data_IF_967604553456
#
_entry.id   IF_967604553456
#
_cell.length_a   1.000
_cell.length_b   1.000
_cell.length_c   1.000
_cell.angle_alpha   90.00
_cell.angle_beta   90.00
_cell.angle_gamma   90.00
#
_symmetry.space_group_name_H-M   'P 1'
#
loop_
_entity.id
_entity.type
_entity.pdbx_description
1 polymer ?
#
# COMPACT_ATOMS: atom_id res chain seq x y z
N UNK A 1 -8.86 -11.40 -1.88
CA UNK A 1 -9.50 -10.39 -0.97
C UNK A 1 -10.07 -11.09 0.65
N UNK A 2 -10.61 -11.74 1.06
CA UNK A 2 -10.80 -12.73 2.45
C UNK A 2 -9.61 -12.20 3.41
N UNK A 3 -8.25 -12.69 3.20
CA UNK A 3 -7.48 -12.42 3.54
C UNK A 3 -7.17 -10.50 4.07
N UNK A 4 -6.94 -9.79 2.50
CA UNK A 4 -7.03 -8.88 2.65
C UNK A 4 -7.95 -8.26 3.73
N UNK A 5 -8.79 -8.55 3.35
CA UNK A 5 -10.07 -7.82 4.42
C UNK A 5 -10.20 -8.00 5.77
N UNK A 6 -9.20 -9.08 6.22
CA UNK A 6 -8.79 -9.44 7.64
C UNK A 6 -7.51 -8.41 8.10
N UNK A 7 -7.07 -8.61 7.37
CA UNK A 7 -5.70 -7.27 7.68
C UNK A 7 -5.99 -6.15 8.02
N UNK A 8 -7.08 -5.88 6.55
CA UNK A 8 -7.53 -3.99 7.17
C UNK A 8 -8.78 -4.04 7.91
N UNK A 9 -9.15 -5.19 8.57
CA UNK A 9 -9.83 -5.00 10.12
C UNK A 9 -9.09 -5.03 10.53
N UNK A 10 -8.68 -5.56 11.12
CA UNK A 10 -6.89 -5.63 11.68
C UNK A 10 -6.26 -3.87 12.25
N UNK A 11 -5.89 -3.58 11.13
CA UNK A 11 -5.65 -2.14 11.21
C UNK A 11 -6.46 -1.19 11.31
N UNK A 12 -7.64 -1.14 10.89
CA UNK A 12 -9.14 -0.39 11.26
C UNK A 12 -9.04 -0.25 12.76
N UNK A 13 -9.00 -1.81 13.32
CA UNK A 13 -9.13 -1.42 15.48
C UNK A 13 -8.01 -1.46 15.54
N UNK A 14 -6.78 -1.06 15.06
CA UNK A 14 -5.95 -0.36 15.67
C UNK A 14 -5.66 1.14 15.20
N UNK A 15 -6.44 1.90 14.35
CA UNK A 15 -6.20 3.30 13.95
C UNK A 15 -7.61 3.83 15.45
N UNK A 16 -8.43 2.89 15.29
CA UNK A 16 -9.73 3.33 16.00
C UNK A 16 -9.27 3.76 17.34
N UNK A 17 -8.11 3.66 18.09
CA UNK A 17 -7.61 3.76 19.33
C UNK A 17 -6.61 5.10 19.29
N UNK A 18 -6.63 5.22 18.23
CA UNK A 18 -5.33 6.85 17.72
C UNK A 18 -6.19 8.07 18.23
N UNK A 19 -6.26 9.09 19.37
CA UNK A 19 -6.50 9.93 19.42
C UNK A 19 -6.71 11.19 18.58
N UNK A 20 -5.82 11.14 17.82
CA UNK A 20 -5.27 12.09 16.53
C UNK A 20 -6.67 12.25 15.50
N UNK A 21 -6.93 10.81 15.43
CA UNK A 21 -7.99 10.21 14.12
C UNK A 21 -9.32 10.66 14.41
N UNK A 22 -9.51 11.58 13.77
CA UNK A 22 -11.11 12.58 13.42
C UNK A 22 -12.07 11.30 12.83
N UNK A 23 -11.45 10.90 11.19
CA UNK A 23 -12.55 9.71 10.47
C UNK A 23 -11.15 9.34 9.76
N UNK A 24 -11.65 7.95 9.68
CA UNK A 24 -11.08 7.07 8.19
C UNK A 24 -12.18 6.45 7.42
N UNK A 25 -11.40 6.57 6.27
CA UNK A 25 -12.04 5.61 5.03
C UNK A 25 -11.46 4.35 4.49
N UNK A 26 -12.04 3.16 4.57
CA UNK A 26 -11.56 2.27 4.01
C UNK A 26 -11.33 2.21 2.47
N UNK A 27 -10.41 1.45 1.52
CA UNK A 27 -10.64 1.35 0.94
C UNK A 27 -10.07 0.32 0.08
N UNK A 28 -10.63 -1.15 0.02
CA UNK A 28 -10.08 -2.68 -0.29
C UNK A 28 -10.29 -3.07 -1.84
N UNK A 29 -8.73 -3.36 -1.79
CA UNK A 29 -8.99 -3.83 -3.31
C UNK A 29 -7.94 -2.55 -4.31
N UNK A 30 -7.38 -1.46 -3.90
CA UNK A 30 -6.88 -0.20 -4.31
C UNK A 30 -5.92 0.41 -3.48
N UNK A 31 -4.81 0.79 -4.19
CA UNK A 31 -3.45 1.42 -3.74
C UNK A 31 -3.70 2.60 -4.23
N UNK A 32 -3.30 3.72 -3.90
CA UNK A 32 -3.18 4.67 -4.99
C UNK A 32 -1.70 4.83 -5.92
N UNK A 33 -0.75 4.18 -4.99
CA UNK A 33 1.00 3.87 -5.31
C UNK A 33 1.13 2.47 -6.67
N UNK A 34 0.29 1.07 -5.86
CA UNK A 34 0.33 0.19 -6.93
C UNK A 34 -0.84 0.43 -7.81
N UNK A 35 -1.59 0.74 -7.50
CA UNK A 35 -3.21 0.69 -8.28
C UNK A 35 -3.99 -0.79 -7.97
N UNK A 36 -4.60 -1.21 -8.64
CA UNK A 36 -5.62 -2.25 -8.69
C UNK A 36 -4.98 -3.55 -8.36
N UNK A 37 -5.73 -4.06 -7.23
CA UNK A 37 -5.12 -5.18 -7.12
C UNK A 37 -5.80 -6.13 -5.35
N UNK A 38 -6.22 -7.35 -5.77
CA UNK A 38 -7.14 -8.17 -4.81
C UNK A 38 -6.18 -8.16 -3.48
N UNK A 39 -4.63 -7.87 -2.94
CA UNK A 39 -3.95 -7.64 -1.94
C UNK A 39 -3.71 -6.77 -2.46
N UNK A 40 -4.30 -5.54 -2.45
CA UNK A 40 -4.51 -3.90 -1.97
C UNK A 40 -5.88 -3.21 -1.44
N UNK A 41 -5.08 -2.54 -0.44
CA UNK A 41 -5.94 -1.91 0.37
C UNK A 41 -5.64 -0.41 1.33
N UNK A 42 -6.34 0.47 0.91
CA UNK A 42 -5.56 2.14 1.17
C UNK A 42 -6.62 2.32 2.68
N UNK A 43 -6.23 3.21 3.55
CA UNK A 43 -6.95 3.72 4.32
C UNK A 43 -6.67 5.25 4.21
N UNK A 44 -7.50 6.57 4.13
CA UNK A 44 -7.60 7.98 4.06
C UNK A 44 -7.55 8.09 5.15
N UNK A 45 -7.05 8.74 6.07
CA UNK A 45 -6.92 9.00 7.52
C UNK A 45 -7.26 10.52 7.40
N UNK A 46 -8.58 11.49 8.21
CA UNK A 46 -8.71 12.44 8.47
C UNK A 46 -8.20 12.25 9.97
N UNK A 47 -7.38 13.61 10.39
CA UNK A 47 -6.77 14.04 11.27
C UNK A 47 -7.80 15.13 12.02
N UNK A 48 -8.17 14.77 13.23
CA UNK A 48 -8.64 16.08 14.00
C UNK A 48 -8.12 17.51 13.86
N UNK A 49 -8.17 18.35 14.11
CA UNK A 49 -8.11 19.94 13.91
C UNK A 49 -7.01 20.24 15.00
N UNK A 50 -6.01 21.15 14.41
CA UNK A 50 -4.59 21.33 15.12
C UNK A 50 -5.16 21.81 16.75
N UNK A 51 -5.66 22.39 16.76
CA UNK A 51 -6.08 22.82 17.72
C UNK A 51 -6.61 21.80 18.80
N UNK A 52 -7.80 20.57 18.34
CA UNK A 52 -8.10 19.63 19.09
C UNK A 52 -6.59 18.71 19.53
N UNK A 53 -5.63 18.70 18.47
CA UNK A 53 -4.68 17.60 18.95
C UNK A 53 -3.30 18.22 19.61
N UNK A 54 -4.14 19.44 19.26
CA UNK A 54 -3.09 20.26 20.66
C UNK A 54 -3.00 19.93 22.54
N UNK A 55 -4.56 19.56 22.62
CA UNK A 55 -5.21 19.66 23.74
C UNK A 55 -5.17 18.07 24.13
N UNK A 56 -4.71 17.06 23.10
CA UNK A 56 -4.56 15.43 23.00
C UNK A 56 -2.98 15.49 23.81
N UNK A 57 -2.48 14.42 24.51
CA UNK A 57 -1.48 14.27 25.66
C UNK A 57 -0.87 13.05 24.77
N UNK A 58 0.23 13.41 24.10
CA UNK A 58 1.44 12.35 22.58
C UNK A 58 2.00 11.56 23.94
N UNK A 59 2.25 10.93 23.42
CA UNK A 59 3.02 9.57 24.15
C UNK A 59 4.70 10.25 24.61
N UNK A 60 5.33 11.53 24.47
CA UNK A 60 6.07 12.19 24.75
C UNK A 60 5.61 13.47 25.91
N UNK A 61 4.29 13.51 26.74
CA UNK A 61 4.07 13.88 27.45
C UNK A 61 4.85 14.64 28.65
N UNK A 62 5.76 13.55 29.08
CA UNK A 62 6.65 12.72 30.26
C UNK A 62 7.70 13.91 29.47
N UNK A 63 8.17 14.42 28.81
CA UNK A 63 9.16 15.19 28.02
C UNK A 63 9.02 16.76 27.48
N UNK A 64 7.48 16.96 28.29
CA UNK A 64 6.88 18.45 27.49
C UNK A 64 6.42 18.57 26.39
N UNK A 65 6.07 16.97 25.59
CA UNK A 65 5.62 17.44 24.30
C UNK A 65 3.96 17.10 24.46
N UNK A 66 3.12 18.33 24.30
CA UNK A 66 1.66 18.03 24.41
C UNK A 66 0.74 18.16 23.26
N UNK A 67 1.42 18.04 21.92
CA UNK A 67 0.74 18.05 20.85
C UNK A 67 1.06 16.97 19.84
N UNK A 68 -0.03 16.77 19.64
CA UNK A 68 0.22 15.26 18.24
C UNK A 68 -0.10 15.67 16.80
N UNK A 69 1.63 15.98 16.52
CA UNK A 69 1.79 17.04 14.92
C UNK A 69 1.66 15.80 14.23
N UNK A 70 1.44 15.99 12.57
CA UNK A 70 1.28 15.07 11.84
C UNK A 70 2.29 13.77 11.43
N UNK A 71 3.61 14.32 12.09
CA UNK A 71 4.83 13.59 11.87
C UNK A 71 4.75 12.45 12.98
N UNK A 72 4.23 12.56 14.26
CA UNK A 72 4.51 12.52 15.69
C UNK A 72 3.33 11.21 15.20
N UNK A 73 1.78 11.35 14.53
CA UNK A 73 1.05 10.90 14.54
C UNK A 73 1.32 9.82 13.46
N UNK A 74 2.00 9.99 12.01
CA UNK A 74 2.37 9.05 11.45
C UNK A 74 3.21 7.89 12.41
N UNK A 75 4.59 7.94 13.42
CA UNK A 75 5.51 7.35 13.83
C UNK A 75 4.27 6.28 14.74
N UNK A 76 3.17 7.09 15.34
CA UNK A 76 2.49 6.29 16.23
C UNK A 76 1.48 5.26 15.55
N UNK A 77 1.31 6.05 13.95
CA UNK A 77 1.06 4.57 13.04
C UNK A 77 1.98 3.71 12.71
N UNK A 78 2.85 4.07 12.32
CA UNK A 78 4.14 2.97 11.96
C UNK A 78 4.35 1.74 13.45
N UNK A 79 4.55 2.45 14.53
CA UNK A 79 4.54 2.23 15.64
C UNK A 79 3.27 0.83 16.37
N UNK A 80 2.44 1.17 15.98
CA UNK A 80 0.87 0.55 15.98
C UNK A 80 1.19 -0.90 14.84
N UNK A 81 0.96 0.01 13.85
CA UNK A 81 0.94 -1.01 12.75
C UNK A 81 2.21 -2.52 12.59
N UNK A 82 3.36 -2.55 13.26
CA UNK A 82 4.48 -2.96 13.16
C UNK A 82 4.31 -4.65 13.58
N UNK A 83 3.52 -4.62 14.10
CA UNK A 83 2.85 -6.24 14.78
C UNK A 83 2.21 -6.99 13.93
N UNK A 84 1.62 -6.17 12.64
CA UNK A 84 1.08 -6.77 11.05
C UNK A 84 2.26 -7.60 10.39
N UNK A 85 2.39 -8.53 10.53
CA UNK A 85 3.40 -9.36 9.36
C UNK A 85 2.61 -9.91 8.61
N UNK A 86 1.88 -9.96 8.33
CA UNK A 86 0.93 -10.46 7.00
C UNK A 86 0.61 -9.56 5.96
N UNK A 87 0.92 -8.40 5.82
CA UNK A 87 1.03 -7.31 4.87
C UNK A 87 2.42 -5.96 5.53
N UNK A 88 2.61 -5.37 3.79
CA UNK A 88 3.93 -4.13 3.99
C UNK A 88 2.51 -2.94 4.71
N UNK A 89 3.04 -2.01 5.76
CA UNK A 89 1.80 -1.16 5.73
C UNK A 89 2.73 0.38 5.32
N UNK A 90 2.59 1.11 4.30
CA UNK A 90 3.20 2.26 4.23
C UNK A 90 1.94 3.32 4.57
N UNK A 91 2.50 4.44 5.57
CA UNK A 91 1.87 6.01 5.73
C UNK A 91 2.64 6.71 5.33
N UNK A 92 1.96 7.92 4.77
CA UNK A 92 2.65 9.35 4.31
C UNK A 92 1.86 9.95 4.35
N UNK A 93 1.49 11.51 4.11
CA UNK A 93 1.08 12.47 4.29
C UNK A 93 1.38 13.06 2.87
N UNK A 94 -0.50 13.20 2.09
CA UNK A 94 -0.30 13.99 1.02
C UNK A 94 0.44 15.32 0.78
N UNK A 95 0.89 15.54 -0.53
CA UNK A 95 2.05 16.76 -0.62
C UNK A 95 1.24 18.15 -0.05
N UNK A 96 1.67 18.89 0.05
CA UNK A 96 0.85 20.55 0.56
C UNK A 96 0.36 21.10 -0.77
N UNK A 97 1.34 21.09 -1.73
CA UNK A 97 0.91 21.31 -3.25
C UNK A 97 -0.11 20.22 -3.59
N UNK A 98 -1.70 20.40 -4.08
CA UNK A 98 -2.09 18.95 -4.59
C UNK A 98 -2.12 19.19 -6.02
N UNK A 99 -1.64 17.56 -6.97
CA UNK A 99 -1.93 17.64 -8.11
C UNK A 99 -0.31 17.39 -8.21
N UNK A 100 0.74 17.48 -7.65
CA UNK A 100 2.09 17.69 -8.12
C UNK A 100 2.34 15.84 -8.12
N UNK A 101 1.87 14.85 -7.05
CA UNK A 101 2.18 13.36 -6.67
C UNK A 101 1.61 13.01 -5.82
N UNK A 102 1.12 11.87 -5.76
CA UNK A 102 0.69 11.28 -5.02
C UNK A 102 1.22 11.26 -3.44
N UNK A 103 3.00 11.41 -3.04
CA UNK A 103 3.22 11.62 -2.01
C UNK A 103 4.32 12.71 -2.23
N UNK A 104 4.99 12.93 -0.96
CA UNK A 104 5.85 14.10 -0.82
C UNK A 104 6.89 13.41 -0.72
N UNK A 105 7.90 13.45 -2.06
CA UNK A 105 8.82 13.05 -2.30
C UNK A 105 9.37 12.57 -3.77
N UNK A 106 10.26 12.30 -4.13
CA UNK A 106 10.80 11.77 -5.55
C UNK A 106 10.60 10.06 -5.85
N UNK A 107 9.95 10.25 -6.72
CA UNK A 107 9.54 8.93 -7.39
C UNK A 107 11.13 8.38 -8.47
N UNK A 108 11.03 7.02 -8.62
CA UNK A 108 12.39 6.48 -9.59
C UNK A 108 11.55 5.39 -10.21
N UNK A 109 11.73 5.16 -11.17
CA UNK A 109 11.17 3.70 -12.01
C UNK A 109 12.76 2.90 -12.41
N UNK A 110 12.66 1.90 -11.59
CA UNK A 110 13.87 1.00 -11.88
C UNK A 110 13.35 0.24 -12.95
N UNK A 111 13.87 -0.25 -14.00
CA UNK A 111 13.65 -0.62 -15.04
C UNK A 111 15.05 -2.16 -15.32
N UNK A 112 14.18 -3.57 -15.45
CA UNK A 112 14.92 -4.60 -16.05
C UNK A 112 15.11 -4.83 -17.46
N UNK A 113 16.51 -4.23 -17.83
CA UNK A 113 16.25 -4.19 -19.41
C UNK A 113 16.71 -5.93 -19.96
N UNK A 114 17.00 -6.60 -18.78
CA UNK A 114 17.60 -8.43 -19.48
C UNK A 114 16.98 -9.09 -19.56
N UNK A 115 15.59 -8.86 -18.91
CA UNK A 115 14.44 -10.20 -19.42
C UNK A 115 14.88 -10.88 -18.42
N UNK A 116 15.78 -11.05 -17.19
CA UNK A 116 16.16 -11.89 -16.48
C UNK A 116 14.84 -12.40 -14.80
N UNK A 117 15.17 -13.39 -14.10
CA UNK A 117 14.61 -13.60 -13.38
C UNK A 117 13.79 -12.23 -12.44
N UNK A 118 12.80 -12.27 -12.31
CA UNK A 118 11.87 -11.45 -11.46
C UNK A 118 12.66 -11.14 -10.07
N UNK A 119 12.72 -12.50 -9.49
CA UNK A 119 12.88 -12.65 -8.28
C UNK A 119 14.30 -11.82 -8.11
N UNK A 120 14.86 -11.87 -8.77
CA UNK A 120 16.36 -11.56 -8.80
C UNK A 120 16.81 -10.26 -8.55
N UNK A 121 15.60 -9.63 -10.16
CA UNK A 121 15.32 -7.82 -10.23
C UNK A 121 14.68 -7.31 -8.99
N UNK A 122 13.48 -8.04 -7.78
CA UNK A 122 13.54 -7.91 -6.50
C UNK A 122 14.32 -7.84 -5.24
N UNK A 123 15.30 -8.71 -5.44
CA UNK A 123 16.44 -8.62 -4.77
C UNK A 123 17.37 -7.45 -4.80
N UNK A 124 17.65 -6.94 -6.22
CA UNK A 124 18.07 -5.68 -6.33
C UNK A 124 17.42 -4.18 -5.71
N UNK A 125 16.41 -4.84 -5.97
CA UNK A 125 15.38 -3.28 -5.58
C UNK A 125 15.49 -3.27 -4.31
N UNK A 126 15.59 -3.84 -3.46
CA UNK A 126 16.06 -3.99 -2.12
C UNK A 126 17.22 -3.40 -1.62
N UNK A 127 17.70 -4.18 -2.70
CA UNK A 127 19.13 -3.78 -1.94
C UNK A 127 19.46 -2.16 -1.97
N UNK A 128 18.91 -1.78 -3.24
CA UNK A 128 18.89 -0.32 -3.60
C UNK A 128 17.87 0.37 -2.35
N UNK A 129 16.91 0.32 -2.24
CA UNK A 129 16.28 0.93 -1.23
C UNK A 129 16.74 0.71 0.19
N UNK A 130 17.80 -0.34 0.49
CA UNK A 130 18.42 -0.01 1.58
C UNK A 130 19.80 0.51 2.08
N UNK A 131 20.47 0.49 0.74
CA UNK A 131 21.49 1.79 0.43
C UNK A 131 20.88 3.09 0.60
N UNK A 132 19.56 3.46 -0.27
CA UNK A 132 19.00 4.74 -0.01
C UNK A 132 18.49 5.14 1.01
N UNK A 133 18.08 4.15 2.09
CA UNK A 133 17.89 4.96 3.58
C UNK A 133 19.06 4.63 4.22
N UNK A 134 20.42 4.26 4.18
CA UNK A 134 21.46 4.75 4.88
C UNK A 134 21.79 6.36 4.81
N UNK A 135 21.53 7.27 3.49
CA UNK A 135 21.82 8.16 3.26
C UNK A 135 21.07 9.42 4.38
N UNK A 136 21.84 10.13 4.56
CA UNK A 136 21.25 11.10 5.50
C UNK A 136 20.50 12.43 4.56
N UNK A 137 20.41 12.46 3.90
CA UNK A 137 19.37 13.40 2.67
C UNK A 137 18.30 12.06 2.42
N UNK A 138 17.85 11.73 2.69
CA UNK A 138 16.91 10.29 2.32
C UNK A 138 16.00 10.10 3.83
N UNK A 139 14.85 10.57 3.99
CA UNK A 139 14.34 10.22 4.86
C UNK A 139 13.73 8.63 5.14
N UNK A 140 13.45 8.55 3.80
CA UNK A 140 12.76 6.65 3.69
C UNK A 140 12.39 6.72 2.31
N UNK A 141 13.12 5.58 2.13
CA UNK A 141 13.03 5.23 0.72
C UNK A 141 11.92 3.89 0.11
N UNK A 142 11.11 3.79 -0.12
CA UNK A 142 10.19 2.31 -0.17
C UNK A 142 9.64 1.90 -1.80
N UNK A 143 9.68 0.79 -1.93
CA UNK A 143 8.73 0.27 -3.23
C UNK A 143 7.50 -0.66 -3.09
N UNK A 144 6.14 -0.01 -3.79
CA UNK A 144 5.07 -1.27 -3.68
C UNK A 144 5.24 -2.34 -4.12
N UNK A 145 6.96 -2.46 -4.55
CA UNK A 145 6.49 -3.77 -5.61
C UNK A 145 6.94 -5.08 -5.02
N UNK A 146 6.38 -5.97 -5.13
CA UNK A 146 6.39 -7.48 -4.39
C UNK A 146 6.00 -8.51 -5.31
N UNK A 147 7.22 -9.65 -5.14
CA UNK A 147 7.24 -10.51 -6.41
C UNK A 147 6.05 -11.89 -5.47
N UNK A 148 6.32 -11.77 -4.04
CA UNK A 148 5.26 -12.81 -3.20
C UNK A 148 4.13 -13.00 -3.50
N UNK A 149 3.42 -12.31 -4.24
CA UNK A 149 2.20 -12.51 -4.40
C UNK A 149 1.61 -13.34 -5.41
N UNK A 150 0.86 -14.57 -5.11
CA UNK A 150 0.53 -15.27 -6.03
C UNK A 150 -0.06 -15.45 -7.20
N UNK A 151 0.00 -15.60 -8.16
CA UNK A 151 -1.00 -15.29 -9.71
C UNK A 151 -1.21 -16.29 -10.18
N UNK A 152 -2.66 -16.71 -10.89
CA UNK A 152 -2.76 -17.62 -11.85
C UNK A 152 -2.64 -17.28 -12.91
N UNK A 153 -2.06 -18.10 -13.80
CA UNK A 153 -1.64 -17.89 -15.45
C UNK A 153 -2.95 -18.77 -15.39
N UNK A 154 -3.91 -18.07 -16.37
CA UNK A 154 -4.98 -18.95 -16.82
C UNK A 154 -4.51 -18.90 -18.46
N UNK A 155 -4.46 -20.31 -18.84
CA UNK A 155 -4.19 -20.88 -20.35
C UNK A 155 -5.43 -21.43 -20.95
N UNK A 156 -5.55 -20.98 -21.72
CA UNK A 156 -7.02 -21.60 -22.71
C UNK A 156 -6.50 -22.17 -23.86
N UNK A 157 -7.19 -23.53 -23.96
CA UNK A 157 -6.72 -24.16 -24.83
C UNK A 157 -7.63 -23.88 -26.55
N UNK A 158 -6.94 -23.58 -26.42
CA UNK A 158 -8.08 -22.57 -27.94
C UNK A 158 -7.96 -23.56 -29.25
N UNK A 159 -7.35 -24.79 -29.43
CA UNK A 159 -7.70 -26.22 -30.02
C UNK A 159 -9.11 -26.23 -29.59
N UNK A 160 -9.10 -26.53 -28.42
CA UNK A 160 -10.70 -26.97 -27.74
C UNK A 160 -11.82 -26.62 -28.39
N UNK A 161 -11.42 -24.72 -27.66
CA UNK A 161 -12.58 -23.69 -28.06
C UNK A 161 -12.79 -24.00 -29.89
N UNK A 162 -12.18 -24.25 -30.57
CA UNK A 162 -12.08 -24.22 -31.90
C UNK A 162 -13.29 -25.33 -32.40
N UNK A 163 -12.49 -26.30 -31.56
CA UNK A 163 -13.69 -27.81 -31.68
C UNK A 163 -14.84 -27.66 -31.16
N UNK A 164 -15.15 -26.66 -30.13
CA UNK A 164 -15.87 -26.60 -29.42
C UNK A 164 -17.48 -25.23 -30.44
N UNK A 165 -16.48 -24.48 -31.13
CA UNK A 165 -17.19 -23.71 -32.20
C UNK A 165 -16.94 -22.42 -31.40
N UNK A 166 -16.63 -22.47 -30.28
CA UNK A 166 -16.14 -21.11 -29.41
C UNK A 166 -14.84 -20.19 -29.79
N UNK A 167 -15.21 -18.65 -29.80
CA UNK A 167 -13.91 -18.33 -29.69
C UNK A 167 -13.36 -18.04 -28.20
N UNK A 168 -11.59 -18.53 -28.70
CA UNK A 168 -10.69 -18.04 -27.38
C UNK A 168 -11.08 -16.25 -26.38
N UNK A 169 -11.04 -15.65 -27.47
CA UNK A 169 -11.89 -14.32 -26.80
C UNK A 169 -13.00 -14.32 -26.27
N UNK A 170 -13.92 -14.63 -26.94
CA UNK A 170 -15.17 -15.09 -25.63
C UNK A 170 -15.15 -15.58 -24.14
N UNK A 171 -14.17 -17.05 -24.22
CA UNK A 171 -13.94 -17.21 -23.41
C UNK A 171 -13.26 -16.26 -21.92
N UNK A 172 -11.79 -15.35 -22.43
CA UNK A 172 -10.84 -14.69 -21.88
C UNK A 172 -11.64 -13.50 -21.54
N UNK A 173 -12.92 -13.10 -22.00
CA UNK A 173 -13.85 -11.48 -21.85
C UNK A 173 -15.01 -12.30 -20.65
N UNK A 174 -14.96 -13.50 -20.70
CA UNK A 174 -16.13 -14.62 -19.84
C UNK A 174 -15.50 -14.37 -18.14
N UNK A 175 -14.32 -15.02 -18.42
CA UNK A 175 -13.24 -15.13 -17.60
C UNK A 175 -12.71 -13.60 -16.92
N UNK A 176 -12.52 -12.68 -17.45
CA UNK A 176 -12.31 -11.07 -16.97
C UNK A 176 -13.58 -10.89 -16.39
N UNK A 177 -14.80 -11.16 -16.82
CA UNK A 177 -16.13 -10.93 -16.01
C UNK A 177 -16.30 -11.32 -14.62
N UNK A 178 -15.98 -12.23 -14.44
CA UNK A 178 -15.85 -13.26 -13.18
C UNK A 178 -15.06 -13.10 -12.44
N UNK A 179 -13.58 -12.86 -12.81
CA UNK A 179 -12.46 -12.77 -11.83
C UNK A 179 -12.25 -11.07 -12.03
N UNK A 180 -12.42 -10.88 -13.08
CA UNK A 180 -11.90 -9.30 -12.75
C UNK A 180 -12.73 -8.07 -12.43
N UNK A 181 -14.17 -8.65 -12.40
CA UNK A 181 -15.54 -8.23 -11.44
C UNK A 181 -15.66 -6.32 -12.34
N UNK A 182 -15.64 -7.15 -13.44
CA UNK A 182 -15.98 -5.95 -14.56
C UNK A 182 -17.48 -6.03 -14.86
#
# INVERSE_FOLDING_TARGET
>A
MKKTNEVMDEVDRMLATNPAIASRMRITGYNFIAGQGSNQGTFIIKLKSFEERQKEEGPLKYIGVHNLGSTMVLGMIYKQTAAIKGAQILAFQPPMVQGFSATNGMTFSMQDRTGGDVNKFYDITKNFIAELNKRPEISNAMTSYNTKYPQYKIDVDVAKCKQSGIDASTVLTTMQGYYGGM
#
